data_IF_756278838340
#
_entry.id   IF_756278838340
#
_cell.length_a   1.000
_cell.length_b   1.000
_cell.length_c   1.000
_cell.angle_alpha   90.00
_cell.angle_beta   90.00
_cell.angle_gamma   90.00
#
_symmetry.space_group_name_H-M   'P 1'
#
loop_
_entity.id
_entity.type
_entity.pdbx_description
1 polymer ?
#
# COMPACT_ATOMS: atom_id res chain seq x y z
N UNK A 1 -3.34 -15.35 8.19
CA UNK A 1 -4.05 -14.17 7.21
C UNK A 1 -2.42 -14.36 6.47
N UNK A 2 -2.81 -13.68 5.25
CA UNK A 2 -2.21 -13.83 4.09
C UNK A 2 -2.02 -12.49 3.39
N UNK A 3 -1.12 -12.24 2.52
CA UNK A 3 -0.86 -10.94 2.02
C UNK A 3 -0.36 -11.39 0.64
N UNK A 4 -0.88 -10.60 -0.49
CA UNK A 4 0.00 -10.89 -1.74
C UNK A 4 -0.45 -9.47 -2.61
N UNK A 5 1.06 -8.99 -2.84
CA UNK A 5 1.19 -7.65 -4.06
C UNK A 5 0.79 -8.02 -5.53
N UNK A 6 -0.07 -8.10 -5.79
CA UNK A 6 -0.52 -8.07 -6.99
C UNK A 6 -0.27 -7.39 -8.07
N UNK A 7 -0.14 -5.99 -7.72
CA UNK A 7 1.24 -5.19 -8.21
C UNK A 7 1.32 -3.54 -7.54
N UNK A 8 2.65 -3.39 -7.40
CA UNK A 8 2.48 -2.12 -6.71
C UNK A 8 4.06 -1.18 -7.15
N UNK A 9 3.50 0.32 -7.64
CA UNK A 9 4.37 1.09 -7.66
C UNK A 9 3.64 2.02 -8.57
N UNK A 10 4.36 3.46 -9.02
CA UNK A 10 3.55 4.40 -9.39
C UNK A 10 2.86 4.36 -10.95
N UNK A 11 2.88 3.39 -11.31
CA UNK A 11 1.58 2.76 -12.57
C UNK A 11 0.00 2.03 -12.42
N UNK A 12 0.03 1.63 -10.71
CA UNK A 12 -0.87 0.92 -10.40
C UNK A 12 -0.75 -0.05 -9.39
N UNK A 13 -1.73 0.30 -8.14
CA UNK A 13 -1.39 -0.18 -6.79
C UNK A 13 -2.39 -1.67 -6.86
N UNK A 14 -2.77 -2.50 -6.32
CA UNK A 14 -3.70 -3.49 -6.05
C UNK A 14 -2.68 -4.37 -5.00
N UNK A 15 -3.13 -4.51 -3.81
CA UNK A 15 -2.57 -5.28 -2.67
C UNK A 15 -3.90 -6.23 -2.37
N UNK A 16 -3.92 -7.59 -2.24
CA UNK A 16 -4.82 -8.60 -1.16
C UNK A 16 -4.54 -8.67 0.06
N UNK A 17 -5.04 -8.93 0.72
CA UNK A 17 -5.02 -9.09 2.12
C UNK A 17 -6.10 -10.13 2.56
N UNK A 18 -5.83 -11.23 3.71
CA UNK A 18 -7.27 -11.77 3.80
C UNK A 18 -6.48 -13.01 4.66
N UNK A 19 -7.48 -13.67 4.87
CA UNK A 19 -7.26 -15.56 5.56
C UNK A 19 -8.30 -16.18 4.42
N UNK A 20 -8.87 -17.60 5.35
CA UNK A 20 -9.66 -18.45 4.66
C UNK A 20 -11.12 -17.79 4.35
N UNK A 21 -11.56 -16.92 5.06
CA UNK A 21 -12.70 -16.45 5.37
C UNK A 21 -12.90 -14.86 4.89
N UNK A 22 -12.32 -14.09 4.91
CA UNK A 22 -12.20 -12.85 4.80
C UNK A 22 -11.91 -12.04 3.31
N UNK A 23 -12.04 -11.44 2.90
CA UNK A 23 -11.21 -11.34 1.68
C UNK A 23 -10.74 -9.63 0.92
N UNK A 24 -10.13 -9.22 1.13
CA UNK A 24 -9.98 -7.79 1.39
C UNK A 24 -8.82 -7.63 0.46
N UNK A 25 -9.73 -6.25 -1.04
CA UNK A 25 -8.34 -5.89 -1.65
C UNK A 25 -7.96 -4.69 -1.20
N UNK A 26 -6.85 -4.11 -0.84
CA UNK A 26 -6.55 -2.67 -0.98
C UNK A 26 -6.09 -2.06 -2.73
N UNK A 27 -6.85 -0.64 -2.66
CA UNK A 27 -6.52 -0.12 -3.95
C UNK A 27 -7.11 -0.99 -5.22
N UNK A 28 -7.57 -0.53 -6.25
CA UNK A 28 -7.91 -1.13 -7.86
C UNK A 28 -7.01 0.03 -8.50
N UNK A 29 -6.05 -0.24 -8.58
CA UNK A 29 -5.03 0.88 -9.37
C UNK A 29 -4.93 0.31 -10.89
N UNK A 30 -4.68 -1.22 -11.25
CA UNK A 30 -5.02 -1.94 -12.03
C UNK A 30 -6.26 -2.45 -12.87
N UNK A 31 -6.28 -2.66 -14.20
CA UNK A 31 -7.10 -3.21 -14.63
C UNK A 31 -8.02 -4.46 -13.69
N UNK A 32 -9.11 -4.61 -13.98
CA UNK A 32 -9.79 -5.43 -13.61
C UNK A 32 -8.84 -7.11 -13.71
N UNK A 33 -9.05 -7.02 -15.68
CA UNK A 33 -8.35 -8.43 -15.80
C UNK A 33 -7.13 -8.79 -14.87
N UNK A 34 -6.31 -7.88 -14.99
CA UNK A 34 -4.70 -8.03 -13.78
C UNK A 34 -5.24 -8.55 -12.64
N UNK A 35 -6.49 -8.13 -11.83
CA UNK A 35 -6.48 -8.12 -10.37
C UNK A 35 -7.00 -9.97 -10.31
N UNK A 36 -7.98 -10.19 -11.27
CA UNK A 36 -8.60 -11.16 -11.54
C UNK A 36 -6.58 -12.75 -11.94
N UNK A 37 -6.94 -12.23 -12.74
CA UNK A 37 -5.54 -13.07 -13.09
C UNK A 37 -4.83 -12.91 -11.52
N UNK A 38 -4.56 -12.00 -10.74
CA UNK A 38 -3.70 -12.04 -9.55
C UNK A 38 -4.14 -12.87 -8.56
N UNK A 39 -5.55 -12.62 -7.88
CA UNK A 39 -6.27 -13.36 -7.32
C UNK A 39 -6.85 -14.93 -7.35
N UNK A 40 -6.15 -15.47 -9.04
CA UNK A 40 -6.51 -16.78 -9.19
C UNK A 40 -4.80 -17.67 -8.97
N UNK A 41 -3.76 -16.98 -8.96
CA UNK A 41 -2.79 -17.61 -8.47
C UNK A 41 -3.04 -18.03 -7.10
N UNK A 42 -4.01 -17.41 -6.46
CA UNK A 42 -3.96 -17.68 -5.05
C UNK A 42 -5.15 -18.60 -4.31
N UNK A 43 -6.38 -18.75 -6.02
CA UNK A 43 -7.57 -20.02 -5.41
C UNK A 43 -8.55 -18.96 -5.85
N UNK A 44 -8.74 -17.89 -5.48
CA UNK A 44 -9.84 -16.69 -5.54
C UNK A 44 -10.04 -15.75 -6.81
N UNK A 45 -11.00 -15.42 -6.58
CA UNK A 45 -11.87 -14.56 -8.02
C UNK A 45 -12.27 -13.11 -7.33
N UNK A 46 -12.72 -12.23 -8.30
CA UNK A 46 -13.11 -10.78 -7.53
C UNK A 46 -14.65 -11.33 -6.97
N UNK A 47 -15.14 -12.32 -7.19
CA UNK A 47 -16.35 -12.27 -6.28
C UNK A 47 -16.56 -13.24 -4.86
N UNK A 48 -15.25 -13.12 -4.44
CA UNK A 48 -14.72 -13.97 -3.49
C UNK A 48 -14.57 -12.52 -2.67
N UNK A 49 -14.15 -11.55 -3.19
CA UNK A 49 -14.03 -10.29 -2.45
C UNK A 49 -14.98 -9.50 -1.08
N UNK A 50 -14.75 -10.05 -0.42
CA UNK A 50 -15.43 -9.42 1.28
C UNK A 50 -15.61 -8.03 1.29
N UNK A 51 -14.39 -7.01 0.57
CA UNK A 51 -13.89 -5.89 1.04
C UNK A 51 -13.56 -5.01 0.04
N UNK A 52 -13.20 -3.66 -0.54
CA UNK A 52 -12.19 -2.96 -1.17
C UNK A 52 -11.71 -2.19 -0.56
N UNK A 53 -11.02 -1.82 -0.17
CA UNK A 53 -10.41 -0.21 0.25
C UNK A 53 -9.59 0.22 -0.50
N UNK A 54 -9.52 1.84 -0.11
CA UNK A 54 -9.19 2.74 -1.34
C UNK A 54 -8.46 3.83 -0.26
N UNK A 55 -6.85 3.65 -0.74
CA UNK A 55 -6.30 4.22 0.39
C UNK A 55 -6.46 6.23 -0.08
N UNK A 56 -6.67 6.19 -1.48
CA UNK A 56 -7.02 7.80 -1.63
C UNK A 56 -7.13 7.63 -3.53
N UNK A 57 -7.69 8.71 -3.95
CA UNK A 57 -8.42 9.06 -5.59
C UNK A 57 -7.53 9.24 -6.34
N UNK A 58 -5.91 8.87 -6.16
CA UNK A 58 -5.15 8.76 -7.37
C UNK A 58 -4.89 7.45 -8.80
N UNK A 59 -5.22 7.86 -9.88
CA UNK A 59 -5.30 7.19 -10.84
C UNK A 59 -4.55 5.84 -10.88
N UNK A 60 -3.02 5.65 -9.95
CA UNK A 60 -2.58 4.71 -9.95
C UNK A 60 -3.20 3.39 -8.65
N UNK A 61 -4.62 4.23 -8.04
CA UNK A 61 -4.88 3.43 -7.21
C UNK A 61 -6.20 3.21 -6.72
N UNK A 62 -7.18 3.86 -8.23
CA UNK A 62 -8.83 3.49 -8.32
C UNK A 62 -8.61 3.70 -9.69
N UNK A 63 -8.02 3.24 -10.58
CA UNK A 63 -8.10 3.27 -12.25
C UNK A 63 -8.57 2.20 -12.92
N UNK A 64 -9.06 0.94 -11.60
CA UNK A 64 -9.79 0.24 -12.40
C UNK A 64 -10.87 -0.20 -11.48
N UNK A 65 -11.15 0.65 -10.44
CA UNK A 65 -12.21 0.70 -9.34
C UNK A 65 -13.71 0.40 -10.11
N UNK A 66 -14.09 1.29 -11.27
CA UNK A 66 -15.32 1.79 -11.88
C UNK A 66 -15.27 0.10 -12.68
N UNK A 67 -14.51 -0.38 -13.39
CA UNK A 67 -14.94 -1.74 -14.41
C UNK A 67 -14.89 -2.91 -13.04
N UNK A 68 -14.13 -3.10 -11.84
CA UNK A 68 -13.96 -4.15 -10.61
C UNK A 68 -15.47 -4.00 -10.15
N UNK A 69 -16.17 -2.65 -9.63
CA UNK A 69 -17.57 -2.88 -9.04
C UNK A 69 -18.68 -2.91 -9.84
N UNK A 70 -18.58 -2.79 -11.25
CA UNK A 70 -19.60 -3.71 -12.53
C UNK A 70 -19.10 -5.29 -12.17
N UNK A 71 -18.20 -5.81 -11.80
CA UNK A 71 -18.36 -7.28 -11.95
C UNK A 71 -18.04 -7.83 -10.61
N UNK A 72 -18.15 -7.29 -9.60
CA UNK A 72 -17.94 -7.58 -7.78
C UNK A 72 -19.04 -7.54 -6.77
N UNK A 73 -19.61 -7.77 -5.84
CA UNK A 73 -20.56 -6.77 -5.21
C UNK A 73 -19.96 -6.73 -4.14
N UNK A 74 -18.41 -6.64 -3.63
CA UNK A 74 -17.96 -6.35 -2.35
C UNK A 74 -17.81 -4.88 -2.43
N UNK A 75 -18.50 -4.43 -0.84
CA UNK A 75 -18.71 -3.02 -1.06
C UNK A 75 -17.51 -2.03 -0.63
N UNK A 76 -17.02 -0.73 -1.38
CA UNK A 76 -15.66 0.08 -1.34
C UNK A 76 -15.80 0.88 -0.20
N UNK A 77 -14.95 0.49 0.75
CA UNK A 77 -14.30 1.58 1.25
C UNK A 77 -13.43 2.89 1.33
N UNK A 78 -13.51 3.80 1.87
CA UNK A 78 -12.67 4.91 1.70
C UNK A 78 -12.84 5.70 2.72
N UNK A 79 -12.16 7.01 2.85
CA UNK A 79 -12.41 8.68 3.02
C UNK A 79 -13.53 8.69 2.78
N UNK A 80 -14.39 9.50 3.02
CA UNK A 80 -15.63 10.31 2.33
C UNK A 80 -14.86 11.28 1.45
N UNK A 81 -13.94 12.18 1.48
CA UNK A 81 -13.62 12.81 0.51
C UNK A 81 -13.11 12.11 -0.80
N UNK A 82 -12.30 11.06 -0.37
CA UNK A 82 -11.54 10.14 -1.66
C UNK A 82 -13.47 9.52 -2.73
N UNK A 83 -13.85 8.90 -1.36
CA UNK A 83 -15.15 7.97 -2.01
C UNK A 83 -15.82 9.29 -2.71
N UNK A 84 -16.23 10.78 -2.27
CA UNK A 84 -16.72 11.72 -3.25
C UNK A 84 -16.29 12.48 -4.36
N UNK A 85 -14.90 12.08 -4.55
CA UNK A 85 -14.01 12.65 -5.91
C UNK A 85 -14.43 11.19 -6.83
N UNK A 86 -14.15 9.47 -6.85
CA UNK A 86 -14.17 8.48 -7.46
C UNK A 86 -16.02 8.30 -8.00
N UNK A 87 -16.87 9.13 -7.12
CA UNK A 87 -18.46 9.11 -7.21
C UNK A 87 -18.54 10.20 -8.36
N UNK A 88 -17.58 11.15 -8.40
CA UNK A 88 -17.95 12.59 -9.18
C UNK A 88 -17.03 12.31 -10.65
N UNK A 89 -16.46 11.29 -10.70
CA UNK A 89 -15.46 10.94 -11.52
C UNK A 89 -16.13 10.41 -12.86
N UNK A 90 -17.25 11.05 -13.89
CA UNK A 90 -17.58 10.42 -14.88
C UNK A 90 -17.08 9.48 -15.79
N UNK A 91 -15.41 9.21 -15.71
CA UNK A 91 -14.55 8.43 -16.60
C UNK A 91 -14.75 7.14 -15.85
N UNK A 92 -15.09 6.76 -14.52
CA UNK A 92 -15.07 5.55 -14.00
C UNK A 92 -16.52 4.88 -14.52
N UNK A 93 -17.23 5.35 -15.05
CA UNK A 93 -18.14 5.36 -16.02
C UNK A 93 -19.59 5.04 -14.44
N UNK A 94 -20.55 4.16 -14.79
CA UNK A 94 -21.81 4.02 -14.11
C UNK A 94 -21.26 3.13 -12.32
N UNK A 95 -22.06 3.91 -11.46
CA UNK A 95 -21.33 3.41 -10.46
C UNK A 95 -22.15 3.26 -9.52
N UNK A 96 -22.36 2.07 -8.80
CA UNK A 96 -23.42 2.15 -7.21
C UNK A 96 -23.33 2.37 -6.25
N UNK A 97 -23.67 3.91 -5.93
CA UNK A 97 -23.19 5.07 -4.83
C UNK A 97 -23.76 4.36 -3.68
N UNK A 98 -24.28 3.20 -3.15
CA UNK A 98 -24.86 2.89 -2.27
C UNK A 98 -23.69 1.69 -1.63
N UNK A 99 -22.97 1.28 -2.44
CA UNK A 99 -21.47 0.42 -2.19
C UNK A 99 -20.18 1.11 -1.65
N UNK A 100 -20.60 2.81 -1.28
CA UNK A 100 -19.08 3.32 -1.73
C UNK A 100 -19.32 3.75 -0.18
N UNK A 101 -18.99 3.19 1.11
CA UNK A 101 -19.00 3.19 2.32
C UNK A 101 -18.17 4.46 3.09
N UNK A 102 -18.34 4.83 3.58
CA UNK A 102 -17.32 6.39 3.78
C UNK A 102 -17.00 5.73 5.16
N UNK A 103 -15.22 5.93 5.70
CA UNK A 103 -14.87 5.92 7.34
C UNK A 103 -14.30 6.60 7.59
N UNK A 104 -14.18 6.86 8.44
CA UNK A 104 -13.13 7.59 9.61
C UNK A 104 -11.47 7.11 9.43
N UNK A 105 -10.53 8.16 9.49
CA UNK A 105 -9.36 7.75 9.65
C UNK A 105 -8.96 7.97 11.37
N UNK A 106 -8.22 6.38 12.01
CA UNK A 106 -8.21 6.12 13.34
C UNK A 106 -9.33 5.52 13.81
N UNK A 107 -10.69 5.18 12.87
CA UNK A 107 -11.48 4.54 13.47
C UNK A 107 -11.69 3.04 13.06
N UNK A 108 -11.39 1.91 13.87
CA UNK A 108 -11.78 0.31 13.68
C UNK A 108 -12.79 0.57 12.64
N UNK A 109 -12.61 -0.63 11.69
CA UNK A 109 -13.86 -1.34 11.72
C UNK A 109 -13.60 -3.09 11.35
N UNK A 110 -14.91 -4.01 11.19
CA UNK A 110 -14.79 -4.89 11.55
C UNK A 110 -15.07 -5.31 10.09
N UNK A 111 -14.43 -6.03 9.48
CA UNK A 111 -15.00 -6.87 8.09
C UNK A 111 -14.62 -8.34 8.48
N UNK A 112 -15.73 -9.32 8.19
CA UNK A 112 -15.40 -10.30 8.80
C UNK A 112 -15.12 -10.92 10.25
N UNK A 113 -13.80 -11.38 10.15
CA UNK A 113 -13.10 -11.79 11.48
C UNK A 113 -11.71 -11.04 11.21
N UNK A 114 -11.97 -10.34 10.66
CA UNK A 114 -10.64 -8.92 10.62
C UNK A 114 -10.56 -7.67 10.84
N UNK A 115 -9.84 -6.99 11.58
CA UNK A 115 -9.99 -5.39 12.02
C UNK A 115 -9.45 -4.97 11.09
N UNK A 116 -10.23 -3.47 10.54
CA UNK A 116 -9.26 -3.00 9.49
C UNK A 116 -9.16 -1.39 10.31
N UNK A 117 -7.70 -0.96 10.32
CA UNK A 117 -7.83 0.08 11.01
C UNK A 117 -7.33 1.16 10.28
N UNK A 118 -7.43 2.45 9.20
CA UNK A 118 -7.41 3.28 8.64
C UNK A 118 -6.34 4.47 9.82
N UNK A 119 -5.42 4.84 9.11
CA UNK A 119 -4.39 5.55 9.32
C UNK A 119 -4.17 6.86 8.56
N UNK A 120 -4.39 8.01 9.18
CA UNK A 120 -3.90 9.39 8.42
C UNK A 120 -2.74 9.49 8.12
N UNK A 121 -2.47 9.42 6.56
CA UNK A 121 -0.80 9.90 6.19
C UNK A 121 -1.11 11.15 5.43
N UNK A 122 0.43 11.21 5.11
CA UNK A 122 0.62 12.90 4.36
C UNK A 122 0.89 12.43 3.28
N UNK A 123 0.38 12.72 2.61
CA UNK A 123 0.36 13.18 0.79
C UNK A 123 -0.64 13.83 0.36
N UNK A 124 -0.63 14.48 -0.92
CA UNK A 124 -1.42 15.50 -1.95
C UNK A 124 -2.47 14.69 -2.59
N UNK A 125 -3.64 14.39 -1.60
CA UNK A 125 -5.06 13.55 -1.74
C UNK A 125 -5.74 14.44 -1.15
N UNK A 126 -6.77 14.20 -1.30
CA UNK A 126 -8.24 14.81 -0.75
C UNK A 126 -7.99 14.30 1.11
N UNK A 127 -8.15 13.41 1.20
CA UNK A 127 -8.44 13.02 2.77
C UNK A 127 -7.22 11.73 2.75
N UNK A 128 -5.69 11.48 2.65
CA UNK A 128 -5.57 9.89 2.27
C UNK A 128 -5.32 9.32 3.65
N UNK A 129 -5.46 7.73 3.37
CA UNK A 129 -5.22 6.96 4.60
C UNK A 129 -4.48 5.46 3.57
N UNK A 130 -3.18 4.99 4.69
CA UNK A 130 -2.80 3.61 5.02
C UNK A 130 -3.89 2.84 5.81
N UNK A 131 -3.49 1.02 6.07
CA UNK A 131 -4.24 0.34 6.63
C UNK A 131 -4.01 -0.23 6.87
N UNK A 132 -4.14 -0.54 8.30
CA UNK A 132 -3.55 -1.87 9.42
C UNK A 132 -4.78 -2.72 9.39
N UNK A 133 -4.32 -4.49 9.74
CA UNK A 133 -4.88 -5.08 9.47
C UNK A 133 -4.95 -6.44 10.78
N UNK A 134 -5.54 -6.72 11.62
CA UNK A 134 -5.57 -7.22 12.99
C UNK A 134 -6.36 -8.58 12.49
N UNK A 135 -6.05 -10.17 12.84
CA UNK A 135 -6.67 -11.03 13.07
C UNK A 135 -5.98 -11.96 14.18
N UNK A 136 -6.63 -11.87 14.80
CA UNK A 136 -6.12 -12.16 16.81
C UNK A 136 -4.84 -11.70 16.85
N UNK A 137 -3.64 -12.46 16.92
CA UNK A 137 -2.49 -11.55 17.40
C UNK A 137 -1.41 -11.76 16.52
N UNK A 138 -2.30 -11.62 14.90
CA UNK A 138 -1.85 -11.36 13.91
C UNK A 138 -1.78 -10.06 13.16
N UNK A 139 -0.53 -8.92 12.58
CA UNK A 139 -0.71 -8.16 12.66
C UNK A 139 0.14 -7.86 11.31
N UNK A 140 -1.11 -7.03 10.07
CA UNK A 140 -0.20 -6.32 9.00
C UNK A 140 -0.62 -5.09 8.97
N UNK A 141 0.48 -4.14 8.08
CA UNK A 141 0.25 -2.97 7.13
C UNK A 141 0.24 -2.52 6.07
N UNK A 142 -0.33 -2.01 5.44
CA UNK A 142 -0.23 -1.83 3.86
C UNK A 142 0.24 0.23 3.84
N UNK A 143 0.94 0.51 3.38
CA UNK A 143 1.67 2.13 3.81
C UNK A 143 2.20 2.59 2.35
N UNK A 144 1.61 3.10 1.85
CA UNK A 144 2.02 3.77 0.61
C UNK A 144 1.85 5.23 0.78
N UNK A 145 2.55 5.92 -0.08
CA UNK A 145 2.05 7.55 -0.69
C UNK A 145 2.39 7.89 0.75
N UNK A 146 3.60 8.46 1.54
CA UNK A 146 3.73 8.84 2.56
C UNK A 146 4.63 9.81 2.01
N UNK A 147 4.58 10.84 2.20
CA UNK A 147 5.53 12.42 1.72
C UNK A 147 6.28 11.81 3.00
N UNK A 148 5.83 12.31 4.10
CA UNK A 148 6.66 12.37 5.52
C UNK A 148 6.02 10.69 6.45
N UNK A 149 6.85 10.25 7.27
CA UNK A 149 6.50 9.67 8.53
C UNK A 149 6.19 10.85 9.65
N UNK A 150 5.17 10.73 10.37
CA UNK A 150 4.84 11.10 12.05
C UNK A 150 5.36 10.27 13.34
N UNK A 151 5.31 10.75 14.35
CA UNK A 151 5.28 10.00 15.53
C UNK A 151 4.60 8.97 15.62
N UNK A 152 3.19 9.07 15.41
CA UNK A 152 1.89 8.72 15.47
C UNK A 152 1.90 7.57 13.90
N UNK A 153 2.78 7.39 12.92
CA UNK A 153 2.57 7.00 11.72
C UNK A 153 3.66 5.71 12.35
N UNK A 154 4.71 6.21 12.77
CA UNK A 154 6.25 5.32 13.28
C UNK A 154 5.15 4.36 14.39
N UNK A 155 4.99 4.94 15.54
CA UNK A 155 4.47 4.06 16.59
C UNK A 155 3.29 3.23 15.86
N UNK A 156 2.33 3.74 14.78
CA UNK A 156 1.21 2.74 14.54
C UNK A 156 1.94 1.58 13.55
N UNK A 157 2.94 1.70 12.97
CA UNK A 157 3.59 0.93 11.85
C UNK A 157 4.59 -0.16 13.23
N UNK A 158 5.03 0.23 14.41
CA UNK A 158 5.58 -0.49 14.84
C UNK A 158 4.57 -1.68 15.74
N UNK A 159 5.68 -2.74 15.95
CA UNK A 159 4.99 -4.30 16.14
C UNK A 159 4.28 -4.91 15.12
N UNK A 160 4.40 -4.72 14.21
CA UNK A 160 3.85 -5.50 12.69
C UNK A 160 4.37 -6.62 12.31
N UNK A 161 3.49 -7.79 11.96
CA UNK A 161 4.41 -9.09 11.67
C UNK A 161 4.72 -8.93 10.19
N UNK A 162 3.91 -8.12 9.36
CA UNK A 162 4.07 -7.95 7.97
C UNK A 162 3.65 -6.49 7.89
N UNK A 163 5.19 -5.93 6.92
CA UNK A 163 5.06 -4.68 6.32
C UNK A 163 5.00 -4.53 4.47
N UNK A 164 3.63 -3.89 3.69
CA UNK A 164 4.17 -3.41 2.66
C UNK A 164 4.05 -2.12 2.48
N UNK A 165 5.26 -1.23 2.66
CA UNK A 165 6.12 -0.03 2.80
C UNK A 165 6.29 0.59 1.32
N UNK A 166 6.16 1.83 1.50
CA UNK A 166 6.90 2.34 0.32
C UNK A 166 8.29 2.62 0.41
N UNK A 167 8.61 2.71 -0.51
CA UNK A 167 10.61 2.47 -0.92
C UNK A 167 10.53 3.45 -2.65
N UNK A 168 9.87 4.55 -2.59
CA UNK A 168 9.13 5.35 -4.16
C UNK A 168 10.77 5.53 -4.99
N UNK A 169 11.43 5.99 -4.55
CA UNK A 169 12.57 6.97 -5.92
C UNK A 169 14.55 6.91 -4.80
N UNK A 170 15.12 6.69 -5.36
CA UNK A 170 16.72 6.80 -5.28
C UNK A 170 16.22 8.65 -5.12
N UNK A 171 17.42 8.97 -4.38
CA UNK A 171 17.13 10.57 -4.00
C UNK A 171 18.20 11.28 -5.75
N UNK A 172 19.33 10.21 -5.78
CA UNK A 172 20.13 11.15 -6.84
C UNK A 172 19.63 10.90 -8.31
N UNK A 173 19.22 9.83 -8.37
CA UNK A 173 18.20 9.35 -9.71
C UNK A 173 16.95 10.16 -9.99
N UNK A 174 16.28 10.73 -9.22
CA UNK A 174 14.97 11.76 -9.20
C UNK A 174 15.71 13.13 -9.33
N UNK A 175 17.07 12.99 -8.72
CA UNK A 175 17.52 14.27 -8.98
C UNK A 175 18.24 14.85 -10.33
N UNK A 176 18.63 14.20 -10.76
CA UNK A 176 19.64 13.58 -12.32
C UNK A 176 18.67 13.24 -13.35
N UNK A 177 17.38 12.97 -13.07
CA UNK A 177 16.42 12.44 -13.70
C UNK A 177 15.65 13.34 -14.62
N UNK A 178 14.95 12.85 -15.81
CA UNK A 178 14.06 13.94 -16.89
C UNK A 178 13.38 14.73 -16.40
N UNK A 179 12.65 13.94 -14.92
CA UNK A 179 11.48 15.11 -14.84
C UNK A 179 11.83 16.34 -14.35
N UNK A 180 10.71 17.14 -14.67
CA UNK A 180 10.55 18.66 -14.41
C UNK A 180 11.00 18.93 -12.97
N UNK A 181 11.46 20.13 -12.84
CA UNK A 181 11.85 20.64 -11.53
C UNK A 181 10.88 20.37 -10.45
N UNK A 182 9.53 21.30 -11.00
CA UNK A 182 8.38 21.36 -10.27
C UNK A 182 7.78 19.94 -9.74
N UNK A 183 7.91 18.94 -10.05
CA UNK A 183 7.36 17.31 -10.16
C UNK A 183 8.50 16.88 -9.37
N UNK A 184 9.69 17.30 -8.94
CA UNK A 184 11.01 16.63 -8.15
C UNK A 184 10.64 17.19 -6.79
N UNK A 185 10.27 18.67 -7.03
CA UNK A 185 10.15 19.49 -5.57
C UNK A 185 8.74 18.54 -4.97
N UNK A 186 7.27 18.75 -6.01
CA UNK A 186 6.33 18.15 -5.16
C UNK A 186 6.87 16.54 -4.90
N UNK A 187 8.04 15.72 -5.30
CA UNK A 187 7.87 13.87 -4.94
C UNK A 187 8.85 14.24 -3.87
N UNK A 188 9.40 15.28 -3.71
CA UNK A 188 10.73 15.14 -2.37
C UNK A 188 9.84 16.02 -1.39
N UNK A 189 8.26 16.39 -1.16
CA UNK A 189 8.15 17.57 -0.90
C UNK A 189 7.40 16.37 0.72
N UNK A 190 6.89 16.92 1.52
CA UNK A 190 5.94 16.39 2.59
C UNK A 190 4.97 15.62 2.54
N UNK A 191 4.08 16.30 1.29
CA UNK A 191 3.33 15.23 0.83
C UNK A 191 3.47 14.39 -0.40
N UNK A 192 4.98 14.46 -0.58
CA UNK A 192 5.15 13.42 -2.07
C UNK A 192 5.13 12.10 -1.46
N UNK A 193 6.61 11.58 -1.62
CA UNK A 193 6.50 10.33 -1.66
C UNK A 193 8.05 9.91 -0.88
N UNK A 194 8.18 8.83 0.23
CA UNK A 194 9.56 8.48 1.17
C UNK A 194 10.44 7.85 -0.43
N UNK A 195 11.30 8.45 -0.04
CA UNK A 195 12.96 8.14 -1.07
C UNK A 195 13.33 6.40 -0.13
N UNK A 196 13.82 6.27 -0.56
CA UNK A 196 14.48 4.33 -0.14
C UNK A 196 15.05 4.73 0.99
N UNK A 197 15.99 5.93 1.23
CA UNK A 197 16.97 6.05 2.92
C UNK A 197 15.55 6.86 3.69
N UNK A 198 14.73 7.48 3.53
CA UNK A 198 13.38 7.62 4.35
C UNK A 198 12.72 5.76 4.93
N UNK A 199 12.15 5.22 3.63
CA UNK A 199 11.87 3.98 4.65
C UNK A 199 12.79 3.19 4.97
N UNK A 200 14.64 3.46 4.86
CA UNK A 200 15.16 2.27 5.22
C UNK A 200 15.22 2.75 6.79
N UNK A 201 15.32 4.14 7.08
CA UNK A 201 15.40 4.70 8.24
C UNK A 201 14.16 4.66 9.52
N UNK A 202 13.32 4.69 8.63
CA UNK A 202 11.52 4.20 9.34
C UNK A 202 11.69 2.88 9.54
N UNK A 203 12.27 1.75 9.18
CA UNK A 203 12.24 0.92 9.38
C UNK A 203 13.33 0.06 10.10
N UNK A 204 14.51 0.98 9.93
CA UNK A 204 15.39 1.02 11.07
C UNK A 204 14.90 1.37 12.85
N UNK A 205 13.83 2.32 12.72
CA UNK A 205 13.27 2.87 13.89
C UNK A 205 12.07 1.52 14.55
N UNK A 206 11.14 0.88 13.52
CA UNK A 206 10.43 0.58 13.98
C UNK A 206 10.33 -1.62 13.92
N UNK A 207 11.86 -2.08 13.33
CA UNK A 207 12.07 -3.29 13.55
C UNK A 207 12.35 -4.05 14.66
N UNK A 208 11.49 -5.62 14.93
CA UNK A 208 11.79 -6.09 16.59
C UNK A 208 11.41 -8.09 16.23
N UNK A 209 11.65 -8.28 16.98
CA UNK A 209 12.15 -9.73 16.86
C UNK A 209 10.91 -10.94 16.28
N UNK A 210 9.76 -9.72 16.28
CA UNK A 210 8.31 -10.91 15.03
C UNK A 210 8.16 -10.31 13.86
N UNK A 211 8.96 -9.28 13.34
CA UNK A 211 8.87 -8.67 12.35
C UNK A 211 9.12 -10.38 11.44
N UNK A 212 8.13 -10.27 10.29
CA UNK A 212 8.54 -11.63 9.52
C UNK A 212 9.23 -11.01 8.12
N UNK A 213 8.03 -10.76 7.91
CA UNK A 213 8.47 -10.00 6.16
C UNK A 213 8.34 -8.37 5.60
N UNK A 214 9.04 -8.06 4.81
CA UNK A 214 8.60 -6.47 4.80
C UNK A 214 8.30 -6.57 2.90
N UNK A 215 7.92 -6.16 2.28
CA UNK A 215 7.38 -5.55 0.81
C UNK A 215 7.46 -3.90 0.78
N UNK A 216 8.93 -4.18 -0.14
CA UNK A 216 9.09 -2.04 -0.90
C UNK A 216 8.18 -2.57 -1.36
N UNK A 217 7.15 -1.23 -1.76
CA UNK A 217 6.61 -1.11 -2.52
C UNK A 217 6.52 0.18 -3.04
N UNK A 218 5.45 0.65 -4.16
CA UNK A 218 5.27 1.52 -4.85
C UNK A 218 6.05 2.39 -5.45
N UNK A 219 7.16 1.45 -6.16
CA UNK A 219 8.51 2.43 -6.84
C UNK A 219 8.49 3.04 -7.84
N UNK A 220 9.12 4.06 -7.70
CA UNK A 220 8.95 4.71 -9.29
C UNK A 220 9.50 3.79 -10.57
N UNK A 221 8.80 4.46 -11.32
CA UNK A 221 9.39 3.27 -12.52
C UNK A 221 10.49 3.95 -13.34
N UNK A 222 10.76 5.74 -13.14
CA UNK A 222 11.24 6.16 -13.85
C UNK A 222 12.89 6.58 -12.61
N UNK A 223 13.01 6.69 -11.60
CA UNK A 223 13.65 7.22 -10.76
C UNK A 223 14.21 6.65 -9.62
N UNK A 224 13.83 4.98 -10.04
CA UNK A 224 14.48 3.97 -8.67
C UNK A 224 14.55 2.41 -9.42
N UNK A 225 14.96 1.76 -8.95
CA UNK A 225 15.32 0.40 -9.32
C UNK A 225 15.38 -0.28 -8.20
N UNK A 226 14.77 -1.72 -8.44
CA UNK A 226 14.59 -2.61 -7.05
C UNK A 226 15.87 -3.25 -6.55
N UNK A 227 16.93 -2.93 -6.92
CA UNK A 227 18.19 -3.51 -6.01
C UNK A 227 18.86 -2.19 -5.22
N UNK A 228 18.41 -0.44 -6.16
CA UNK A 228 18.43 0.72 -5.43
C UNK A 228 17.89 0.67 -4.06
N UNK A 229 16.71 0.43 -4.16
CA UNK A 229 15.64 0.22 -3.09
C UNK A 229 16.04 -0.70 -2.20
N UNK A 230 16.19 -1.57 -2.41
CA UNK A 230 16.75 -3.10 -1.03
C UNK A 230 17.69 -2.55 -0.33
N UNK A 231 19.31 -2.34 -1.14
CA UNK A 231 20.69 -1.75 -1.05
C UNK A 231 20.21 -0.72 -0.01
N UNK A 232 19.34 0.55 -0.25
CA UNK A 232 19.38 1.63 0.38
C UNK A 232 18.42 1.07 2.01
N UNK A 233 17.68 0.52 2.04
CA UNK A 233 16.89 0.16 3.03
C UNK A 233 17.81 -0.74 4.41
N UNK A 234 18.73 -1.99 3.14
CA UNK A 234 19.39 -3.18 3.98
C UNK A 234 20.82 -2.08 4.67
N UNK A 235 20.97 -1.21 4.18
CA UNK A 235 22.24 -0.13 4.78
C UNK A 235 21.29 0.72 6.11
N UNK A 236 20.24 1.55 5.69
CA UNK A 236 19.88 2.36 6.98
C UNK A 236 19.39 1.17 8.07
N UNK A 237 18.98 -0.08 7.51
CA UNK A 237 18.66 -0.79 9.00
C UNK A 237 20.38 -1.50 9.44
N UNK A 238 20.61 -1.80 8.63
CA UNK A 238 22.28 -2.25 9.89
C UNK A 238 23.04 -1.60 10.21
N UNK A 239 22.78 -0.18 9.84
CA UNK A 239 23.98 1.36 10.27
C UNK A 239 22.90 1.69 11.30
N UNK A 240 21.90 1.59 11.22
CA UNK A 240 21.00 2.25 12.23
C UNK A 240 21.42 1.95 13.92
N UNK A 241 20.68 2.65 14.97
CA UNK A 241 20.80 2.30 16.49
C UNK A 241 19.69 1.48 16.36
N UNK A 242 19.54 0.18 16.18
CA UNK A 242 19.04 -0.71 16.94
C UNK A 242 19.75 -1.88 16.39
N UNK A 243 19.71 -3.01 17.14
CA UNK A 243 20.26 -4.68 17.14
C UNK A 243 20.26 -5.17 16.17
N UNK A 244 19.50 -4.88 14.84
CA UNK A 244 19.21 -5.95 13.98
C UNK A 244 20.26 -5.62 12.99
N UNK A 245 20.08 -6.72 11.94
CA UNK A 245 20.82 -6.59 10.58
C UNK A 245 19.71 -6.95 9.40
N UNK A 246 19.73 -6.31 8.22
CA UNK A 246 18.47 -6.53 7.31
C UNK A 246 18.49 -7.98 7.15
N UNK A 247 19.49 -9.05 7.35
CA UNK A 247 19.40 -10.55 7.06
C UNK A 247 18.52 -11.09 8.17
N UNK A 248 18.38 -10.15 9.10
CA UNK A 248 17.26 -10.88 10.73
C UNK A 248 15.86 -11.09 9.17
N UNK A 249 15.53 -10.37 8.70
CA UNK A 249 13.95 -10.54 7.87
C UNK A 249 14.02 -10.48 7.07
N UNK A 250 12.98 -11.04 6.40
CA UNK A 250 12.55 -11.47 4.91
C UNK A 250 12.22 -10.04 4.24
N UNK A 251 13.08 -9.53 3.00
CA UNK A 251 13.05 -7.84 2.68
C UNK A 251 12.58 -8.43 1.12
N UNK A 252 11.66 -7.97 0.86
CA UNK A 252 11.46 -8.44 -0.78
C UNK A 252 11.08 -7.09 -1.41
N UNK A 253 11.27 -6.71 -2.58
CA UNK A 253 10.93 -5.34 -3.64
C UNK A 253 9.73 -6.20 -4.28
N UNK A 254 8.21 -5.41 -3.51
CA UNK A 254 6.99 -5.71 -4.56
C UNK A 254 7.36 -5.41 -5.64
N UNK A 255 6.88 -6.14 -7.14
CA UNK A 255 6.60 -6.42 -8.16
C UNK A 255 5.62 -4.98 -8.51
N UNK A 256 6.12 -4.56 -10.00
CA UNK A 256 5.11 -3.59 -10.46
C UNK A 256 4.13 -4.02 -11.14
N UNK A 257 4.69 -5.36 -12.31
CA UNK A 257 3.50 -5.24 -13.10
C UNK A 257 2.90 -7.04 -13.10
N UNK A 258 3.36 -7.57 -12.35
CA UNK A 258 3.04 -9.26 -11.88
C UNK A 258 2.85 -9.34 -9.78
N UNK A 259 1.92 -10.47 -9.76
CA UNK A 259 1.84 -10.88 -8.22
C UNK A 259 3.84 -10.79 -7.81
N UNK A 260 3.75 -10.65 -6.43
CA UNK A 260 4.66 -11.01 -5.97
C UNK A 260 4.61 -12.00 -5.30
N UNK A 261 5.31 -13.40 -4.66
CA UNK A 261 5.00 -14.37 -3.95
C UNK A 261 3.48 -13.57 -2.84
N UNK A 262 2.95 -15.16 -2.66
CA UNK A 262 1.89 -14.69 -1.72
C UNK A 262 2.98 -14.99 -0.47
N UNK A 263 2.63 -14.50 0.51
CA UNK A 263 2.86 -14.38 2.11
C UNK A 263 1.78 -14.97 2.96
N UNK A 264 1.96 -16.54 3.88
CA UNK A 264 1.33 -16.23 4.93
C UNK A 264 1.95 -16.35 6.48
N UNK A 265 1.23 -16.39 7.35
CA UNK A 265 1.72 -16.11 8.97
C UNK A 265 0.69 -16.31 9.64
#
# INVERSE_FOLDING_TARGET
>A
MRMLSIASGSSGNCIYIGNDHTHILVDAGISKKRIEEGLNTIGLTVNDLSAIFITHEHKDHIGGIGVLTRKCEAPVYGTKETLDYILSDTSMGRLDAERFMPILPNEKLTIGDMIVDPMRISHDAANPVCYRFFEGDKKAAIATDLGYVTEENEEKLSNMDLLLIEANHDIQMLQVGTYPYYLKQRILGKQGHLSNEACGRLLSSIVHDNLKKVYLGHLSKENNLPELAYEAVRLEITMGDNPYQASDFEIEVAKRNEPSGVFEF
#
